data_IF_813639521829
#
_entry.id   IF_813639521829
#
_cell.length_a   1.000
_cell.length_b   1.000
_cell.length_c   1.000
_cell.angle_alpha   90.00
_cell.angle_beta   90.00
_cell.angle_gamma   90.00
#
_symmetry.space_group_name_H-M   'P 1'
#
loop_
_entity.id
_entity.type
_entity.pdbx_description
1 polymer ?
#
# COMPACT_ATOMS: atom_id res chain seq x y z
N UNK A 1 -9.27 4.17 -10.84
CA UNK A 1 -7.42 4.28 -11.25
C UNK A 1 -6.84 3.98 -12.33
N UNK A 2 -6.50 4.79 -13.68
CA UNK A 2 -5.77 4.11 -14.61
C UNK A 2 -4.85 3.05 -14.75
N UNK A 3 -5.26 1.59 -15.69
CA UNK A 3 -4.48 0.81 -15.64
C UNK A 3 -2.97 1.24 -16.54
N UNK A 4 -2.92 2.22 -17.27
CA UNK A 4 -1.75 2.64 -17.60
C UNK A 4 -1.09 3.02 -16.85
N UNK A 5 -0.95 3.99 -15.76
CA UNK A 5 0.10 4.50 -14.70
C UNK A 5 -0.02 3.42 -13.89
N UNK A 6 -0.74 3.00 -13.42
CA UNK A 6 -0.52 1.78 -13.01
C UNK A 6 0.92 1.32 -13.29
N UNK A 7 0.78 0.32 -14.84
CA UNK A 7 1.62 -0.02 -15.00
C UNK A 7 2.85 0.59 -15.33
N UNK A 8 2.86 1.84 -16.36
CA UNK A 8 3.85 2.64 -16.00
C UNK A 8 4.71 3.35 -14.48
N UNK A 9 3.92 3.03 -13.44
CA UNK A 9 4.43 3.59 -11.76
C UNK A 9 5.30 1.76 -11.59
N UNK A 10 4.68 0.88 -12.11
CA UNK A 10 5.19 -0.28 -11.72
C UNK A 10 6.57 -0.72 -12.20
N UNK A 11 6.75 0.00 -13.67
CA UNK A 11 7.83 -0.40 -14.39
C UNK A 11 9.00 0.74 -13.78
N UNK A 12 8.64 1.96 -13.14
CA UNK A 12 9.24 2.79 -12.91
C UNK A 12 10.25 2.25 -11.58
N UNK A 13 9.61 1.97 -10.79
CA UNK A 13 9.91 1.18 -9.32
C UNK A 13 11.12 -0.45 -10.04
N UNK A 14 10.42 -0.79 -10.81
CA UNK A 14 11.15 -1.95 -10.94
C UNK A 14 12.95 -1.61 -11.43
N UNK A 15 12.81 -0.57 -12.06
CA UNK A 15 14.14 -0.14 -13.07
C UNK A 15 15.14 0.78 -11.61
N UNK A 16 14.69 0.79 -10.58
CA UNK A 16 14.49 1.41 -9.30
C UNK A 16 14.89 2.83 -9.30
N UNK A 17 14.17 3.54 -10.18
CA UNK A 17 13.93 4.75 -10.08
C UNK A 17 13.50 5.89 -8.64
N UNK A 18 14.37 6.41 -8.23
CA UNK A 18 14.16 7.18 -6.99
C UNK A 18 12.98 8.01 -7.25
N UNK A 19 12.08 7.68 -6.55
CA UNK A 19 10.14 8.38 -6.03
C UNK A 19 10.33 8.85 -4.94
N UNK A 20 9.89 10.58 -4.60
CA UNK A 20 9.57 10.69 -3.48
C UNK A 20 8.08 10.38 -3.16
N UNK A 21 7.93 9.78 -2.45
CA UNK A 21 5.73 9.51 -1.79
C UNK A 21 5.19 9.33 -0.72
N UNK A 22 4.81 10.11 -0.57
CA UNK A 22 4.02 10.77 0.28
C UNK A 22 3.33 9.55 1.16
N UNK A 23 3.54 9.67 2.78
CA UNK A 23 2.44 8.51 3.42
C UNK A 23 1.31 9.44 3.45
N UNK A 24 0.43 8.49 3.41
CA UNK A 24 -1.16 8.25 3.88
C UNK A 24 -1.53 7.13 4.30
N UNK A 25 -2.52 7.89 5.15
CA UNK A 25 -3.05 6.89 5.93
C UNK A 25 -5.08 6.51 6.42
N UNK A 26 -5.16 7.81 5.45
CA UNK A 26 -7.41 7.91 5.61
C UNK A 26 -7.42 8.45 4.09
N UNK A 27 -8.25 8.32 4.04
CA UNK A 27 -8.73 9.22 2.41
C UNK A 27 -8.48 10.82 2.43
N UNK A 28 -9.26 11.49 3.46
CA UNK A 28 -8.58 12.44 3.46
C UNK A 28 -7.31 12.64 3.06
N UNK A 29 -6.57 12.64 3.68
CA UNK A 29 -4.48 12.59 3.50
C UNK A 29 -4.14 12.00 2.18
N UNK A 30 -4.58 11.42 1.41
CA UNK A 30 -4.88 10.40 0.46
C UNK A 30 -5.58 11.63 -1.12
N UNK A 31 -6.52 12.19 -0.42
CA UNK A 31 -6.97 13.14 -1.45
C UNK A 31 -6.30 13.90 -1.63
N UNK A 32 -6.26 14.52 -0.46
CA UNK A 32 -4.64 15.53 -0.66
C UNK A 32 -3.65 16.00 -1.72
N UNK A 33 -2.81 14.51 -0.86
CA UNK A 33 -1.74 14.09 -1.60
C UNK A 33 -1.73 13.52 -3.19
N UNK A 34 -3.13 12.97 -3.75
CA UNK A 34 -3.97 12.80 -5.09
C UNK A 34 -3.41 14.31 -5.94
N UNK A 35 -3.85 15.42 -5.22
CA UNK A 35 -3.99 16.70 -6.12
C UNK A 35 -2.39 17.58 -6.07
N UNK A 36 -1.50 16.41 -5.76
CA UNK A 36 0.00 17.22 -5.36
C UNK A 36 0.70 16.56 -6.55
N UNK A 37 0.05 15.80 -7.73
CA UNK A 37 1.18 15.49 -8.46
C UNK A 37 2.21 15.06 -8.13
N UNK A 38 2.07 13.73 -7.41
CA UNK A 38 3.28 13.32 -6.60
C UNK A 38 3.03 11.72 -7.67
N UNK A 39 3.80 10.63 -7.80
CA UNK A 39 4.04 9.66 -9.05
C UNK A 39 3.61 8.86 -8.65
N UNK A 40 3.55 8.33 -7.08
CA UNK A 40 2.85 7.00 -6.35
C UNK A 40 2.24 8.12 -4.65
N UNK A 41 1.68 6.69 -4.30
CA UNK A 41 1.18 7.18 -2.79
C UNK A 41 1.91 6.14 -1.89
N UNK A 42 1.82 6.46 -0.84
CA UNK A 42 2.61 5.08 0.15
C UNK A 42 1.49 5.13 1.26
N UNK A 43 0.44 3.69 1.39
CA UNK A 43 -0.14 4.06 2.58
C UNK A 43 0.79 3.39 3.94
N UNK A 44 1.16 4.12 4.79
CA UNK A 44 1.51 4.03 5.83
C UNK A 44 1.00 3.17 6.88
N UNK A 45 1.14 1.90 7.26
CA UNK A 45 0.65 1.01 8.65
C UNK A 45 0.81 1.62 9.74
N UNK A 46 2.23 2.06 10.07
CA UNK A 46 1.50 3.46 11.12
C UNK A 46 0.77 4.15 11.32
N UNK A 47 0.43 5.01 10.14
CA UNK A 47 -0.79 6.06 10.33
C UNK A 47 -1.82 5.46 10.16
N UNK A 48 -2.05 4.31 9.68
CA UNK A 48 -3.19 3.99 9.96
C UNK A 48 -3.69 3.17 10.78
N UNK A 49 -2.60 2.50 11.69
CA UNK A 49 -3.13 1.53 12.87
C UNK A 49 -2.78 3.07 14.09
N UNK A 50 -2.21 4.18 13.98
CA UNK A 50 -2.88 5.25 14.89
C UNK A 50 -3.84 5.65 14.60
N UNK A 51 -4.35 6.17 13.47
CA UNK A 51 -5.43 7.08 12.62
C UNK A 51 -6.83 6.00 13.33
N UNK A 52 -6.90 4.71 12.92
CA UNK A 52 -7.77 4.27 13.07
C UNK A 52 -8.26 3.34 14.47
N UNK A 53 -7.31 2.91 15.09
CA UNK A 53 -7.37 2.32 16.50
C UNK A 53 -6.71 3.13 18.10
N UNK A 54 -6.36 4.51 17.28
CA UNK A 54 -5.42 4.79 18.36
C UNK A 54 -4.39 4.40 19.39
N UNK A 55 -3.98 3.12 18.66
CA UNK A 55 -2.93 2.32 19.21
C UNK A 55 -1.46 2.72 18.61
N UNK A 56 -0.17 2.37 19.50
CA UNK A 56 0.93 2.29 18.55
C UNK A 56 1.01 1.03 17.22
N UNK A 57 1.82 0.93 16.58
CA UNK A 57 2.23 0.52 15.35
C UNK A 57 3.00 -0.89 15.99
N UNK A 58 2.46 -1.89 16.12
CA UNK A 58 2.44 -3.02 17.34
C UNK A 58 2.11 -4.53 16.98
N UNK A 59 1.72 -4.46 15.84
CA UNK A 59 1.06 -5.53 14.70
C UNK A 59 -0.31 -5.68 15.08
N UNK A 60 -0.82 -4.54 15.48
CA UNK A 60 -2.28 -4.91 16.54
C UNK A 60 -3.82 -4.81 15.01
N UNK A 61 -2.91 -4.38 14.26
CA UNK A 61 -3.95 -3.94 12.84
C UNK A 61 -4.48 -5.65 12.13
N UNK A 62 -5.28 -5.83 12.12
CA UNK A 62 -5.79 -7.24 11.00
C UNK A 62 -5.60 -6.87 9.62
N UNK A 63 -5.20 -7.86 9.11
CA UNK A 63 -5.29 -8.17 7.90
C UNK A 63 -6.69 -6.88 6.65
N UNK A 64 -7.87 -7.62 7.41
CA UNK A 64 -9.15 -7.20 7.21
C UNK A 64 -9.31 -5.62 7.48
N UNK A 65 -8.71 -4.79 8.56
CA UNK A 65 -8.61 -3.52 8.49
C UNK A 65 -7.96 -2.89 7.68
N UNK A 66 -6.64 -3.45 7.43
CA UNK A 66 -5.52 -3.12 6.63
C UNK A 66 -5.87 -2.90 4.78
N UNK A 67 -6.68 -4.30 4.63
CA UNK A 67 -7.10 -4.28 3.34
C UNK A 67 -8.20 -3.18 2.73
N UNK A 68 -8.82 -3.39 3.75
CA UNK A 68 -10.10 -2.11 3.73
C UNK A 68 -9.90 -0.94 3.90
N UNK A 69 -8.39 -0.41 4.11
CA UNK A 69 -8.22 1.04 4.01
C UNK A 69 -7.30 1.06 2.74
N UNK A 70 -6.82 0.09 2.29
CA UNK A 70 -6.13 0.24 0.82
C UNK A 70 -6.90 0.12 -0.11
N UNK A 71 -8.19 -0.51 -0.14
CA UNK A 71 -9.39 -0.37 -0.36
C UNK A 71 -10.17 1.02 -0.99
N UNK A 72 -10.52 1.90 0.35
CA UNK A 72 -11.14 2.92 0.31
C UNK A 72 -9.86 4.11 -0.31
N UNK A 73 -8.70 3.57 -0.34
CA UNK A 73 -7.66 5.00 -1.07
C UNK A 73 -7.72 4.81 -1.98
N UNK A 74 -7.73 3.37 -2.65
CA UNK A 74 -7.47 2.86 -4.27
C UNK A 74 -8.40 3.30 -4.98
N UNK A 75 -9.53 3.09 -4.59
CA UNK A 75 -10.56 3.44 -4.77
C UNK A 75 -11.42 5.40 -4.87
N UNK A 76 -10.70 5.68 -4.13
CA UNK A 76 -10.84 7.63 -3.98
C UNK A 76 -9.40 8.43 -4.75
N UNK A 77 -8.28 7.83 -4.98
CA UNK A 77 -7.57 8.31 -5.28
C UNK A 77 -7.31 7.83 -7.19
N UNK A 78 -6.21 8.75 -7.63
CA UNK A 78 -6.02 8.24 -9.25
C UNK A 78 -4.39 8.07 -9.67
N UNK A 79 -4.00 8.84 -8.05
CA UNK A 79 -2.47 8.23 -7.64
C UNK A 79 -2.12 6.71 -7.87
N UNK A 80 -1.48 6.07 -8.30
CA UNK A 80 -0.81 4.53 -8.10
C UNK A 80 -0.54 4.53 -6.44
N UNK A 81 -0.66 3.26 -5.96
CA UNK A 81 -0.73 2.94 -4.55
C UNK A 81 -0.12 2.09 -4.00
N UNK A 82 0.98 2.38 -3.39
CA UNK A 82 1.83 1.13 -2.54
C UNK A 82 1.07 1.32 -1.11
N UNK A 83 1.06 -0.27 -0.75
CA UNK A 83 0.63 -0.51 0.59
C UNK A 83 1.58 -1.29 1.82
N UNK A 84 1.54 -0.44 2.89
CA UNK A 84 1.97 -1.41 3.68
C UNK A 84 1.37 -2.92 4.19
N UNK A 85 2.03 -3.40 4.12
CA UNK A 85 1.78 -5.29 4.32
C UNK A 85 2.28 -6.11 5.61
N UNK A 86 2.90 -5.16 6.51
CA UNK A 86 3.39 -5.20 7.87
C UNK A 86 4.44 -6.69 7.52
N UNK A 87 4.26 -8.04 8.04
CA UNK A 87 4.72 -8.77 8.05
C UNK A 87 3.92 -10.19 7.29
N UNK A 88 2.36 -9.48 6.51
CA UNK A 88 2.04 -10.71 6.01
C UNK A 88 0.82 -10.92 6.68
N UNK A 89 0.80 -10.66 7.94
CA UNK A 89 -0.80 -11.05 8.64
C UNK A 89 -0.33 -12.21 9.33
N UNK A 90 0.61 -13.19 9.12
CA UNK A 90 0.44 -14.42 9.37
C UNK A 90 1.72 -15.64 8.70
N UNK A 91 1.58 -16.94 8.37
CA UNK A 91 2.65 -17.56 7.73
C UNK A 91 2.51 -17.74 6.55
N UNK A 92 3.26 -18.27 5.72
CA UNK A 92 3.36 -17.95 4.39
C UNK A 92 1.92 -18.06 3.25
N UNK A 93 1.19 -18.92 3.64
CA UNK A 93 0.07 -18.78 2.86
C UNK A 93 -1.15 -17.64 2.86
N UNK A 94 -0.51 -17.11 4.65
CA UNK A 94 -1.09 -15.47 4.81
C UNK A 94 -0.59 -14.41 4.40
N UNK A 95 0.24 -14.47 4.09
CA UNK A 95 1.48 -13.39 2.93
C UNK A 95 0.72 -13.29 1.66
N UNK A 96 0.84 -14.82 0.86
CA UNK A 96 -0.11 -15.23 -0.43
C UNK A 96 -1.43 -14.17 -0.73
N UNK A 97 -2.22 -14.42 0.41
CA UNK A 97 -3.67 -14.28 0.75
C UNK A 97 -3.50 -12.64 0.79
N UNK A 98 -2.81 -12.16 1.62
CA UNK A 98 -2.61 -11.09 1.64
C UNK A 98 -2.36 -10.10 0.40
N UNK A 99 -0.96 -10.27 -0.20
CA UNK A 99 -0.56 -10.26 -1.59
C UNK A 99 -1.72 -10.16 -2.62
N UNK A 100 -2.12 -11.13 -2.63
CA UNK A 100 -3.17 -11.20 -3.65
C UNK A 100 -4.75 -10.35 -3.32
N UNK A 101 -5.32 -9.95 -1.98
CA UNK A 101 -5.74 -9.06 -1.46
C UNK A 101 -5.93 -7.71 -1.54
N UNK A 102 -4.47 -7.43 -1.59
CA UNK A 102 -3.77 -5.89 -1.67
C UNK A 102 -4.24 -5.34 -3.30
N UNK A 103 -3.57 -6.50 -3.93
CA UNK A 103 -3.74 -6.73 -5.19
C UNK A 103 -5.17 -6.38 -5.83
N UNK A 104 -6.30 -7.18 -5.71
CA UNK A 104 -7.88 -6.91 -5.69
C UNK A 104 -8.12 -5.62 -4.79
N UNK A 105 -7.72 -4.73 -3.83
CA UNK A 105 -8.50 -3.82 -3.28
C UNK A 105 -8.09 -2.60 -4.00
N UNK A 106 -6.58 -2.62 -5.35
CA UNK A 106 -6.95 -1.90 -6.11
C UNK A 106 -4.69 -1.16 -5.74
N UNK A 107 -3.93 -1.75 -4.89
CA UNK A 107 -2.71 -1.45 -4.56
C UNK A 107 -1.75 -2.17 -5.60
N UNK A 108 -0.92 -0.94 -6.27
CA UNK A 108 0.20 -1.58 -7.22
C UNK A 108 1.05 -2.44 -6.70
N UNK A 109 1.98 -2.28 -5.64
CA UNK A 109 2.56 -2.92 -4.62
C UNK A 109 1.96 -3.22 -3.44
N UNK A 110 2.41 -4.26 -3.03
CA UNK A 110 2.45 -4.58 -1.59
C UNK A 110 3.65 -4.38 -0.91
N UNK A 111 4.15 -3.77 0.19
CA UNK A 111 5.44 -3.90 0.81
C UNK A 111 4.67 -4.66 2.07
N UNK A 112 5.79 -6.19 2.50
CA UNK A 112 6.09 -6.65 3.46
C UNK A 112 6.97 -7.00 3.81
N UNK A 113 7.21 -7.04 5.13
CA UNK A 113 8.82 -6.71 6.03
C UNK A 113 8.93 -7.94 6.77
N UNK A 114 10.20 -8.75 6.36
CA UNK A 114 10.57 -10.07 6.97
C UNK A 114 10.66 -10.97 5.83
N UNK A 115 10.53 -10.45 4.33
CA UNK A 115 10.69 -11.44 3.49
C UNK A 115 12.41 -11.23 2.63
N UNK A 116 12.75 -12.69 2.46
CA UNK A 116 14.34 -12.67 1.90
C UNK A 116 14.82 -11.81 0.84
N UNK A 117 13.49 -10.89 0.25
CA UNK A 117 13.74 -9.89 -1.04
C UNK A 117 13.48 -8.96 -0.80
N UNK A 118 13.63 -8.65 1.16
CA UNK A 118 13.76 -6.79 0.86
C UNK A 118 12.37 -6.23 0.73
N UNK A 119 11.22 -7.08 0.31
CA UNK A 119 10.29 -6.26 0.45
C UNK A 119 9.48 -5.86 0.09
N UNK A 120 9.68 -5.44 -1.39
CA UNK A 120 8.57 -5.57 -2.36
C UNK A 120 7.56 -6.21 -3.31
N UNK A 121 6.42 -6.83 -2.96
CA UNK A 121 6.39 -7.54 -3.95
C UNK A 121 5.93 -6.88 -5.10
N UNK A 122 5.58 -7.24 -6.07
CA UNK A 122 5.23 -6.80 -7.58
C UNK A 122 4.36 -7.92 -8.12
N UNK A 123 3.24 -7.44 -8.52
CA UNK A 123 2.23 -8.65 -9.42
C UNK A 123 2.41 -7.81 -10.93
N UNK A 124 2.43 -9.58 -11.47
CA UNK A 124 3.10 -9.01 -12.77
C UNK A 124 1.48 -8.33 -13.53
#
# INVERSE_FOLDING_TARGET
MNAKKRKEFANRLRQGEYMTLPGVFDLISARVADRMAFPGLYMTGYGVVASSLGLPDAGLASYTEMVNCVAKIAQGTLTPLIADGDTGYGGLLNVEYTVRGYERAGAVFGRIAGTSAGGVVCNE
#
